data_IF_927759835894
#
_entry.id   IF_927759835894
#
_cell.length_a   1.000
_cell.length_b   1.000
_cell.length_c   1.000
_cell.angle_alpha   90.00
_cell.angle_beta   90.00
_cell.angle_gamma   90.00
#
_symmetry.space_group_name_H-M   'P 1'
#
loop_
_entity.id
_entity.type
_entity.pdbx_description
1 polymer ?
#
# COMPACT_ATOMS: atom_id res chain seq x y z
N UNK A 1 0.25 50.39 35.66
CA UNK A 1 1.38 50.05 36.78
C UNK A 1 1.90 48.74 36.86
N UNK A 2 2.95 48.08 36.19
CA UNK A 2 3.41 46.77 36.06
C UNK A 2 4.69 46.91 37.51
N UNK A 3 4.37 46.29 38.58
CA UNK A 3 5.94 46.17 39.69
C UNK A 3 6.35 44.91 39.15
N UNK A 4 7.27 44.53 38.43
CA UNK A 4 8.50 43.68 38.44
C UNK A 4 8.96 43.89 40.17
N UNK A 5 8.83 42.47 40.57
CA UNK A 5 9.35 42.30 42.26
C UNK A 5 10.90 41.67 41.95
N UNK A 6 11.68 42.27 42.62
CA UNK A 6 12.79 42.27 43.08
C UNK A 6 13.49 41.23 42.65
N UNK A 7 13.57 40.44 42.09
CA UNK A 7 13.90 38.62 42.00
C UNK A 7 14.34 39.01 40.68
N UNK A 8 15.63 37.79 40.36
CA UNK A 8 16.20 37.44 38.97
C UNK A 8 15.27 36.54 38.61
N UNK A 9 14.18 37.25 37.87
CA UNK A 9 13.72 36.32 36.91
C UNK A 9 14.47 35.40 35.93
N UNK A 10 14.74 34.56 35.69
CA UNK A 10 15.63 33.40 34.57
C UNK A 10 14.34 33.82 33.37
N UNK A 11 14.96 34.73 31.85
CA UNK A 11 14.22 34.57 31.68
C UNK A 11 14.69 33.51 30.29
N UNK A 12 15.28 32.13 30.64
CA UNK A 12 15.87 31.11 29.57
C UNK A 12 14.15 30.45 29.43
N UNK A 13 14.41 30.11 27.89
CA UNK A 13 13.42 29.31 27.38
C UNK A 13 14.34 27.70 26.96
N UNK A 14 13.58 26.88 27.10
CA UNK A 14 14.02 25.94 26.59
C UNK A 14 12.94 25.13 25.40
N UNK A 15 13.39 24.61 23.88
CA UNK A 15 12.83 24.45 22.81
C UNK A 15 13.39 23.20 22.45
N UNK A 16 12.36 22.12 22.12
CA UNK A 16 12.77 20.72 21.10
C UNK A 16 12.08 20.90 20.20
N UNK A 17 13.14 20.43 19.34
CA UNK A 17 12.86 20.55 17.58
C UNK A 17 12.70 18.93 17.76
N UNK A 18 11.35 18.65 16.51
CA UNK A 18 11.73 17.24 15.92
C UNK A 18 12.60 16.92 14.90
N UNK A 19 13.36 15.44 14.58
CA UNK A 19 14.33 15.39 13.66
C UNK A 19 13.05 14.85 12.92
N UNK A 20 12.40 14.27 13.28
CA UNK A 20 11.36 12.93 12.26
C UNK A 20 10.63 14.12 11.47
N UNK A 21 9.91 15.54 12.07
CA UNK A 21 9.02 15.83 11.57
C UNK A 21 9.62 17.30 11.35
N UNK A 22 10.08 17.80 10.40
CA UNK A 22 10.90 19.14 10.21
C UNK A 22 9.92 20.01 9.89
N UNK A 23 9.97 21.04 11.28
CA UNK A 23 8.97 22.21 11.65
C UNK A 23 8.45 21.86 13.04
N UNK A 24 8.06 20.83 13.29
CA UNK A 24 7.22 20.50 14.88
C UNK A 24 8.66 20.73 15.72
N UNK A 25 8.07 22.04 16.80
CA UNK A 25 8.86 22.53 18.15
C UNK A 25 7.68 22.35 18.88
N UNK A 26 8.18 22.53 20.54
CA UNK A 26 7.61 22.32 21.18
C UNK A 26 8.92 23.23 22.38
N UNK A 27 8.35 24.61 23.12
CA UNK A 27 8.90 25.64 23.64
C UNK A 27 8.43 25.68 25.06
N UNK A 28 9.31 25.57 25.76
CA UNK A 28 8.67 25.82 27.26
C UNK A 28 9.17 26.95 27.95
N UNK A 29 8.50 27.49 29.25
CA UNK A 29 9.31 29.07 30.10
C UNK A 29 8.17 28.51 30.85
N UNK A 30 9.12 27.71 32.45
CA UNK A 30 8.48 27.72 33.30
C UNK A 30 7.29 26.80 32.94
N UNK A 31 6.14 26.99 33.29
CA UNK A 31 5.17 26.50 33.79
C UNK A 31 4.00 26.52 32.06
N UNK A 32 4.55 27.49 31.71
CA UNK A 32 4.12 27.78 29.92
C UNK A 32 4.76 26.79 28.88
N UNK A 33 4.23 25.83 28.08
CA UNK A 33 4.14 25.32 27.21
C UNK A 33 3.23 25.90 25.98
N UNK A 34 3.84 25.73 24.57
CA UNK A 34 3.17 25.51 23.29
C UNK A 34 3.86 24.75 22.45
N UNK A 35 2.82 24.21 21.15
CA UNK A 35 3.53 23.08 20.73
C UNK A 35 3.20 24.19 18.58
N UNK A 36 4.54 24.22 18.00
CA UNK A 36 4.15 24.82 16.87
C UNK A 36 4.53 23.62 15.76
N UNK A 37 3.72 24.07 14.52
CA UNK A 37 4.26 22.90 13.47
C UNK A 37 4.23 24.02 12.51
N UNK A 38 5.57 24.78 12.09
CA UNK A 38 5.93 25.41 10.44
C UNK A 38 7.03 24.82 9.46
N UNK A 39 6.02 23.93 8.28
CA UNK A 39 6.58 23.12 7.57
C UNK A 39 5.57 22.29 6.51
N UNK A 40 6.20 21.77 5.55
CA UNK A 40 5.72 20.86 4.40
C UNK A 40 4.85 19.97 4.69
N UNK A 41 4.95 19.65 5.98
CA UNK A 41 4.59 18.45 6.08
C UNK A 41 4.96 17.00 6.11
N UNK A 42 5.97 17.18 5.73
CA UNK A 42 7.02 15.99 5.15
C UNK A 42 7.41 15.79 6.43
N UNK A 43 8.01 13.90 6.40
CA UNK A 43 9.13 13.53 7.16
C UNK A 43 10.57 13.25 6.85
N UNK A 44 11.07 13.51 7.75
CA UNK A 44 12.70 13.79 7.34
C UNK A 44 13.05 12.83 6.21
N UNK A 45 13.78 13.52 5.31
CA UNK A 45 13.81 12.63 4.19
C UNK A 45 13.09 11.63 3.30
N UNK A 46 11.81 12.18 3.52
CA UNK A 46 11.14 11.36 2.53
C UNK A 46 11.31 11.89 0.86
N UNK A 47 11.53 13.22 0.77
CA UNK A 47 12.10 13.30 -0.70
C UNK A 47 13.58 13.20 -0.81
N UNK A 48 14.28 12.61 -0.09
CA UNK A 48 15.65 11.59 -0.62
C UNK A 48 15.41 9.96 -0.95
N UNK A 49 15.94 10.07 -1.90
CA UNK A 49 16.20 8.58 -2.90
C UNK A 49 16.79 7.87 -1.93
N UNK A 50 16.75 6.70 -2.30
CA UNK A 50 17.35 5.42 -2.01
C UNK A 50 19.00 5.44 -1.95
N UNK A 51 19.57 4.66 -1.73
CA UNK A 51 20.93 4.22 -1.84
C UNK A 51 21.53 3.99 -3.43
N UNK A 52 22.06 3.98 -4.46
CA UNK A 52 21.98 4.04 -5.88
C UNK A 52 22.50 2.45 -5.77
N UNK A 53 23.14 1.98 -4.94
CA UNK A 53 24.04 0.38 -4.87
C UNK A 53 23.13 -0.38 -4.04
N UNK A 54 22.54 -0.13 -2.80
CA UNK A 54 21.72 -1.27 -2.46
C UNK A 54 20.15 -0.75 -2.82
N UNK A 55 19.75 0.44 -3.29
CA UNK A 55 18.32 0.07 -3.21
C UNK A 55 17.63 0.83 -1.63
N UNK A 56 18.58 0.86 -0.95
CA UNK A 56 17.37 0.90 0.57
C UNK A 56 17.78 2.49 0.93
N UNK A 57 17.03 2.45 2.35
CA UNK A 57 17.16 3.65 2.34
C UNK A 57 18.22 4.46 3.05
N UNK A 58 18.64 5.66 3.10
CA UNK A 58 20.11 6.09 3.83
C UNK A 58 19.50 6.10 5.00
N UNK A 59 20.92 6.06 6.14
CA UNK A 59 20.59 5.86 7.51
C UNK A 59 20.38 6.81 7.41
N UNK A 60 19.32 7.62 8.55
CA UNK A 60 18.30 8.37 9.40
C UNK A 60 17.58 8.79 8.26
N UNK A 61 17.15 8.43 7.25
CA UNK A 61 15.77 8.99 5.75
C UNK A 61 14.97 8.27 6.22
N UNK A 62 13.81 8.48 5.87
CA UNK A 62 12.34 7.93 5.39
C UNK A 62 11.84 7.85 3.87
N UNK A 63 12.46 7.42 3.22
CA UNK A 63 12.34 7.49 1.48
C UNK A 63 10.64 7.35 1.28
N UNK A 64 9.93 7.89 0.45
CA UNK A 64 8.49 7.46 0.13
C UNK A 64 9.35 6.06 -0.88
N UNK A 65 8.51 5.30 -0.30
CA UNK A 65 8.19 4.04 -0.70
C UNK A 65 6.86 3.59 -1.42
N UNK A 66 6.53 3.74 -2.71
CA UNK A 66 5.37 3.37 -2.80
C UNK A 66 4.47 2.17 -2.85
N UNK A 67 3.73 2.28 -2.36
CA UNK A 67 3.26 1.05 -2.17
C UNK A 67 3.28 0.04 -3.31
N UNK A 68 3.47 -0.98 -3.76
CA UNK A 68 3.46 -1.85 -4.53
C UNK A 68 1.88 -2.33 -4.96
N UNK A 69 1.51 -2.67 -6.36
CA UNK A 69 -0.25 -3.27 -5.89
C UNK A 69 -0.35 -4.54 -5.47
N UNK A 70 -1.76 -4.47 -5.56
CA UNK A 70 -2.32 -5.61 -4.67
C UNK A 70 -2.12 -6.79 -5.27
N UNK A 71 -1.86 -8.08 -4.77
CA UNK A 71 -1.26 -9.59 -5.45
C UNK A 71 -2.99 -9.38 -6.40
N UNK A 72 -2.63 -10.31 -7.45
CA UNK A 72 -3.73 -11.02 -8.48
C UNK A 72 -4.81 -11.62 -7.56
N UNK A 73 -6.00 -11.53 -7.91
CA UNK A 73 -6.80 -12.55 -6.75
C UNK A 73 -6.53 -13.36 -8.02
N UNK A 74 -6.59 -14.72 -6.88
CA UNK A 74 -6.58 -16.33 -6.97
C UNK A 74 -8.12 -16.36 -8.77
N UNK A 75 -7.67 -17.21 -9.49
CA UNK A 75 -8.84 -17.74 -10.29
C UNK A 75 -9.54 -18.23 -9.58
N UNK A 76 -11.00 -18.27 -10.30
CA UNK A 76 -12.16 -18.88 -9.90
C UNK A 76 -12.18 -20.38 -9.69
N UNK A 77 -12.72 -20.95 -8.49
CA UNK A 77 -12.62 -22.74 -8.97
C UNK A 77 -13.46 -23.07 -9.67
N UNK A 78 -12.74 -23.71 -10.88
CA UNK A 78 -13.41 -24.60 -12.06
C UNK A 78 -14.02 -24.99 -11.87
N UNK A 79 -15.72 -24.76 -12.60
CA UNK A 79 -16.83 -26.01 -12.37
C UNK A 79 -16.71 -27.47 -12.31
N UNK A 80 -17.60 -27.99 -11.67
CA UNK A 80 -17.37 -29.80 -12.16
C UNK A 80 -17.44 -29.97 -13.99
N UNK A 81 -17.06 -30.29 -14.30
CA UNK A 81 -17.64 -30.82 -15.52
C UNK A 81 -18.44 -31.52 -15.72
N UNK A 82 -19.84 -31.38 -15.84
CA UNK A 82 -20.97 -32.14 -16.17
C UNK A 82 -20.97 -32.87 -17.55
N UNK A 83 -20.73 -34.35 -17.36
CA UNK A 83 -21.15 -35.14 -18.83
C UNK A 83 -21.96 -34.57 -19.34
N UNK A 84 -21.88 -34.39 -20.73
CA UNK A 84 -22.89 -34.06 -22.06
C UNK A 84 -24.45 -34.74 -21.76
N UNK A 85 -25.41 -33.94 -21.83
CA UNK A 85 -26.73 -34.71 -22.10
C UNK A 85 -26.60 -35.70 -22.99
N UNK A 86 -26.18 -36.54 -23.48
CA UNK A 86 -26.30 -37.00 -24.58
C UNK A 86 -27.35 -37.91 -24.63
N UNK A 87 -28.86 -38.02 -25.17
CA UNK A 87 -29.77 -38.74 -25.36
C UNK A 87 -29.40 -40.05 -25.41
N UNK A 88 -30.84 -40.52 -24.11
CA UNK A 88 -29.86 -42.35 -24.20
C UNK A 88 -30.82 -43.00 -24.89
N UNK A 89 -31.19 -42.12 -26.32
CA UNK A 89 -31.78 -43.30 -27.29
C UNK A 89 -31.98 -42.44 -28.60
N UNK A 90 -30.85 -43.55 -29.39
CA UNK A 90 -30.94 -43.49 -30.85
C UNK A 90 -29.86 -43.21 -31.44
N UNK A 91 -28.39 -44.27 -30.56
CA UNK A 91 -27.03 -44.46 -31.25
C UNK A 91 -27.41 -45.77 -32.23
N UNK A 92 -28.49 -46.43 -32.03
CA UNK A 92 -29.27 -47.15 -33.28
C UNK A 92 -29.57 -47.10 -34.94
N UNK A 93 -30.03 -45.64 -34.54
CA UNK A 93 -30.92 -45.19 -35.76
C UNK A 93 -29.88 -44.62 -36.70
N UNK A 94 -28.45 -44.15 -36.38
CA UNK A 94 -27.33 -43.27 -37.23
C UNK A 94 -26.64 -44.55 -37.76
N UNK A 95 -26.49 -46.14 -37.39
CA UNK A 95 -25.80 -47.05 -38.52
C UNK A 95 -26.53 -47.64 -39.55
N UNK A 96 -27.91 -47.11 -39.82
CA UNK A 96 -28.26 -48.07 -40.92
C UNK A 96 -28.54 -46.89 -42.63
N UNK A 97 -27.12 -47.08 -42.36
CA UNK A 97 -26.65 -46.60 -43.96
C UNK A 97 -27.65 -47.33 -44.83
N UNK A 98 -28.05 -46.66 -46.09
CA UNK A 98 -28.28 -47.40 -47.37
C UNK A 98 -27.52 -48.49 -47.94
N UNK A 99 -27.48 -49.67 -48.16
CA UNK A 99 -26.85 -50.83 -48.74
C UNK A 99 -27.23 -50.78 -50.10
N UNK A 100 -26.44 -50.36 -51.18
CA UNK A 100 -26.36 -50.43 -52.50
C UNK A 100 -26.51 -51.79 -53.18
N UNK A 101 -27.29 -52.00 -53.88
CA UNK A 101 -27.54 -53.40 -54.84
C UNK A 101 -26.85 -53.41 -55.50
N UNK A 102 -25.45 -53.53 -56.13
CA UNK A 102 -24.93 -53.16 -57.62
C UNK A 102 -23.44 -53.84 -57.32
N UNK A 103 -23.13 -55.56 -56.74
CA UNK A 103 -22.11 -55.95 -57.34
C UNK A 103 -22.47 -57.45 -56.79
N UNK A 104 -23.09 -58.34 -58.02
CA UNK A 104 -23.27 -59.51 -58.51
C UNK A 104 -24.09 -59.54 -59.91
N UNK A 105 -22.99 -59.76 -60.76
CA UNK A 105 -22.62 -60.71 -61.68
C UNK A 105 -20.82 -60.26 -62.45
#
# INVERSE_FOLDING_TARGET
VYTAGDGTKSLRVTALRSLIWPGAITVVKGSKYANLYVGSAMKCGTMVGPDKETGLPLRGTNPLMPLAPDDIMDEPTDFEEHDEPNPIQDEAESDKGEVDEEEAE
#
